data_IF_129597449509
#
_entry.id   IF_129597449509
#
_cell.length_a   1.000
_cell.length_b   1.000
_cell.length_c   1.000
_cell.angle_alpha   90.00
_cell.angle_beta   90.00
_cell.angle_gamma   90.00
#
_symmetry.space_group_name_H-M   'P 1'
#
loop_
_entity.id
_entity.type
_entity.pdbx_description
1 polymer ?
#
# COMPACT_ATOMS: atom_id res chain seq x y z
N UNK A 1 4.90 -38.77 4.35
CA UNK A 1 4.17 -37.28 4.23
C UNK A 1 4.94 -36.56 3.89
N UNK A 2 5.48 -36.31 2.25
CA UNK A 2 5.90 -35.38 2.19
C UNK A 2 5.50 -33.87 1.93
N UNK A 3 5.41 -33.06 3.15
CA UNK A 3 4.91 -31.47 3.20
C UNK A 3 6.04 -30.70 2.97
N UNK A 4 7.02 -30.80 1.48
CA UNK A 4 7.84 -30.32 1.06
C UNK A 4 7.45 -28.86 0.59
N UNK A 5 8.36 -27.81 1.69
CA UNK A 5 8.51 -26.66 1.94
C UNK A 5 8.29 -26.08 0.73
N UNK A 6 7.91 -26.28 -0.24
CA UNK A 6 7.42 -25.53 -1.56
C UNK A 6 6.28 -24.19 -1.21
N UNK A 7 7.10 -22.92 -0.98
CA UNK A 7 6.11 -21.98 -0.87
C UNK A 7 5.14 -21.73 -2.01
N UNK A 8 3.61 -22.19 -1.44
CA UNK A 8 3.13 -22.18 -2.45
C UNK A 8 2.87 -21.15 -3.83
N UNK A 9 2.67 -21.38 -4.96
CA UNK A 9 2.77 -20.22 -5.89
C UNK A 9 2.15 -19.44 -5.88
N UNK A 10 0.59 -19.44 -5.07
CA UNK A 10 -0.57 -18.34 -4.43
C UNK A 10 0.76 -17.91 -3.62
N UNK A 11 0.82 -17.86 -2.79
CA UNK A 11 1.46 -17.02 -1.59
C UNK A 11 2.74 -16.10 -2.08
N UNK A 12 3.29 -16.42 -3.40
CA UNK A 12 4.22 -15.89 -3.87
C UNK A 12 3.37 -14.82 -5.20
N UNK A 13 2.43 -14.82 -5.76
CA UNK A 13 1.52 -14.07 -6.17
C UNK A 13 0.93 -13.01 -5.40
N UNK A 14 0.28 -13.60 -4.27
CA UNK A 14 -0.15 -12.77 -3.50
C UNK A 14 0.94 -11.60 -2.99
N UNK A 15 1.82 -12.33 -2.45
CA UNK A 15 3.33 -11.34 -1.73
C UNK A 15 3.09 -9.93 -2.87
N UNK A 16 3.87 -10.34 -4.41
CA UNK A 16 3.68 -9.56 -5.43
C UNK A 16 2.52 -8.45 -5.83
N UNK A 17 1.50 -8.90 -5.91
CA UNK A 17 0.13 -7.91 -5.89
C UNK A 17 0.49 -7.45 -4.21
N UNK A 18 0.49 -7.73 -3.12
CA UNK A 18 0.45 -6.95 -1.83
C UNK A 18 1.53 -5.55 -2.11
N UNK A 19 2.64 -6.17 -2.47
CA UNK A 19 3.58 -5.18 -2.70
C UNK A 19 3.70 -4.24 -3.81
N UNK A 20 3.10 -4.37 -5.10
CA UNK A 20 2.61 -3.70 -5.88
C UNK A 20 1.38 -3.09 -5.58
N UNK A 21 0.85 -3.16 -4.96
CA UNK A 21 -0.90 -2.57 -4.06
C UNK A 21 -0.32 -1.32 -3.24
N UNK A 22 0.85 -1.45 -2.44
CA UNK A 22 1.12 -0.74 -1.60
C UNK A 22 1.99 0.54 -2.20
N UNK A 23 3.10 -0.31 -3.44
CA UNK A 23 3.63 0.66 -4.44
C UNK A 23 2.85 1.63 -4.82
N UNK A 24 1.41 1.27 -5.83
CA UNK A 24 0.38 2.08 -6.22
C UNK A 24 -0.08 3.61 -5.04
N UNK A 25 -0.74 3.00 -4.19
CA UNK A 25 -0.98 3.65 -2.66
C UNK A 25 -0.17 5.11 -2.68
N UNK A 26 1.36 4.51 -2.15
CA UNK A 26 2.06 5.55 -1.71
C UNK A 26 2.69 5.94 -2.67
N UNK A 27 2.96 5.89 -4.38
CA UNK A 27 3.04 6.75 -5.20
C UNK A 27 2.07 7.30 -5.72
N UNK A 28 0.61 7.01 -5.69
CA UNK A 28 -0.12 7.83 -5.83
C UNK A 28 -0.31 9.17 -4.82
N UNK A 29 -0.07 8.92 -3.75
CA UNK A 29 -0.42 9.94 -2.55
C UNK A 29 1.31 10.81 -2.64
N UNK A 30 1.92 10.45 -3.31
CA UNK A 30 2.96 11.11 -3.48
C UNK A 30 2.99 12.33 -4.80
N UNK A 31 1.84 11.68 -6.18
CA UNK A 31 1.43 11.82 -7.22
C UNK A 31 0.96 13.32 -6.67
N UNK A 32 -0.37 13.10 -6.47
CA UNK A 32 -1.41 13.62 -5.57
C UNK A 32 -0.47 14.99 -4.97
N UNK A 33 0.12 14.95 -3.97
CA UNK A 33 1.23 16.66 -3.61
C UNK A 33 1.89 17.07 -4.34
N UNK A 34 2.67 16.71 -5.01
CA UNK A 34 3.36 16.89 -6.43
C UNK A 34 2.83 17.73 -7.66
N UNK A 35 1.18 17.24 -7.93
CA UNK A 35 0.39 18.03 -9.10
C UNK A 35 -0.13 19.05 -8.80
N UNK A 36 -0.46 19.80 -9.71
CA UNK A 36 -0.97 20.99 -10.22
C UNK A 36 -2.69 21.03 -9.97
N UNK A 37 -3.19 21.61 -8.65
CA UNK A 37 -4.64 21.16 -8.64
C UNK A 37 -5.51 22.47 -9.37
N UNK A 38 -4.88 23.23 -10.02
CA UNK A 38 -5.66 24.11 -11.08
C UNK A 38 -5.63 23.61 -12.28
N UNK A 39 -4.70 22.92 -12.63
CA UNK A 39 -4.52 21.89 -14.08
C UNK A 39 -5.71 21.27 -13.97
N UNK A 40 -5.56 20.39 -13.15
CA UNK A 40 -6.06 19.16 -13.02
C UNK A 40 -7.88 19.77 -12.90
N UNK A 41 -8.10 20.90 -12.65
CA UNK A 41 -9.46 22.14 -12.55
C UNK A 41 -10.21 22.29 -13.78
N UNK A 42 -8.48 22.75 -13.82
CA UNK A 42 -9.14 23.77 -15.65
C UNK A 42 -9.60 22.69 -16.86
N UNK A 43 -8.88 21.02 -16.99
CA UNK A 43 -9.10 19.63 -17.52
C UNK A 43 -10.37 19.74 -17.21
N UNK A 44 -10.95 19.42 -15.60
CA UNK A 44 -12.51 18.89 -15.41
C UNK A 44 -13.47 20.02 -16.21
N UNK A 45 -13.07 21.01 -15.89
CA UNK A 45 -14.01 22.39 -16.24
C UNK A 45 -14.25 22.15 -18.26
N UNK A 46 -13.07 21.68 -18.66
CA UNK A 46 -13.18 21.53 -19.98
C UNK A 46 -14.08 20.03 -20.37
N UNK A 47 -14.57 19.43 -19.62
CA UNK A 47 -15.38 18.17 -19.57
C UNK A 47 -14.46 17.02 -20.02
N UNK A 48 -13.07 16.82 -19.27
CA UNK A 48 -12.20 15.60 -19.20
C UNK A 48 -12.56 14.33 -18.25
N UNK A 49 -13.63 13.66 -18.41
CA UNK A 49 -14.28 12.67 -17.43
C UNK A 49 -13.24 12.41 -16.45
N UNK A 50 -11.54 11.78 -16.65
CA UNK A 50 -10.45 11.81 -16.18
C UNK A 50 -9.94 12.70 -14.82
N UNK A 51 -10.19 13.44 -15.35
CA UNK A 51 -10.10 14.62 -14.40
C UNK A 51 -11.19 15.06 -13.46
N UNK A 52 -12.12 15.00 -14.17
CA UNK A 52 -13.45 15.23 -12.98
C UNK A 52 -13.23 14.36 -11.75
N UNK A 53 -13.07 12.78 -12.32
CA UNK A 53 -12.73 11.43 -10.91
C UNK A 53 -11.64 11.46 -10.42
N UNK A 54 -10.20 12.33 -11.46
CA UNK A 54 -8.89 12.65 -10.38
C UNK A 54 -9.22 13.63 -9.55
N UNK A 55 -10.26 15.13 -9.09
CA UNK A 55 -10.13 16.16 -8.42
C UNK A 55 -11.34 15.33 -7.29
N UNK A 56 -12.72 14.44 -7.82
CA UNK A 56 -12.98 13.76 -6.57
C UNK A 56 -11.96 12.95 -5.65
N UNK A 57 -11.02 12.48 -5.93
CA UNK A 57 -10.10 11.62 -5.25
C UNK A 57 -9.23 13.18 -4.62
N UNK A 58 -8.89 14.04 -5.34
CA UNK A 58 -7.85 14.91 -4.47
C UNK A 58 -8.85 15.93 -3.41
N UNK A 59 -10.43 16.22 -3.96
CA UNK A 59 -11.21 16.82 -2.81
C UNK A 59 -11.70 16.06 -1.62
N UNK A 60 -11.17 14.94 -1.93
CA UNK A 60 -11.51 13.66 -0.50
C UNK A 60 -10.54 12.99 0.15
N UNK A 61 -9.11 13.63 0.08
CA UNK A 61 -7.43 12.94 0.61
C UNK A 61 -7.91 11.82 1.53
N UNK A 62 -8.43 11.99 2.84
CA UNK A 62 -8.80 11.62 3.67
C UNK A 62 -8.93 9.99 3.47
N UNK A 63 -9.97 9.57 2.61
CA UNK A 63 -10.51 8.82 1.98
C UNK A 63 -9.39 7.73 1.60
N UNK A 64 -8.93 7.86 0.98
CA UNK A 64 -7.53 7.42 0.31
C UNK A 64 -6.16 7.01 0.86
N UNK A 65 -6.26 8.45 1.36
CA UNK A 65 -4.83 8.48 2.92
C UNK A 65 -5.14 7.41 3.85
N UNK A 66 -6.16 7.58 4.17
CA UNK A 66 -6.56 6.33 5.43
C UNK A 66 -6.40 4.90 4.93
N UNK A 67 -6.62 4.53 3.52
CA UNK A 67 -6.64 3.48 3.50
C UNK A 67 -5.31 2.79 3.10
N UNK A 68 -3.76 4.05 3.32
CA UNK A 68 -2.64 3.44 3.15
C UNK A 68 -2.05 2.04 4.15
N UNK A 69 -2.42 3.01 5.59
CA UNK A 69 -2.30 2.25 6.90
C UNK A 69 -2.81 0.57 6.81
N UNK A 70 -4.00 0.59 6.08
CA UNK A 70 -4.80 -0.79 6.39
C UNK A 70 -3.81 -1.71 5.38
N UNK A 71 -3.61 -0.93 4.30
CA UNK A 71 -2.68 -1.95 3.03
C UNK A 71 -1.79 -2.50 3.65
N UNK A 72 -0.76 -1.46 4.49
CA UNK A 72 0.21 -1.72 4.74
C UNK A 72 0.22 -2.59 5.41
N UNK A 73 -0.93 -2.39 6.96
CA UNK A 73 -0.68 -3.54 8.14
C UNK A 73 -1.03 -4.74 7.25
N UNK A 74 -1.99 -5.08 6.40
CA UNK A 74 -2.42 -5.93 5.52
C UNK A 74 -1.49 -6.96 5.52
N UNK A 75 -0.57 -6.38 4.50
CA UNK A 75 0.31 -6.58 3.71
C UNK A 75 1.55 -7.27 4.90
N UNK A 76 1.57 -6.57 6.04
CA UNK A 76 2.84 -7.07 7.10
C UNK A 76 2.01 -8.26 7.78
N UNK A 77 1.23 -8.16 8.21
CA UNK A 77 0.16 -9.37 8.88
C UNK A 77 0.12 -10.48 7.55
N UNK A 78 -0.19 -10.41 6.35
CA UNK A 78 0.23 -11.57 5.21
C UNK A 78 1.75 -12.08 4.88
N UNK A 79 2.58 -10.97 5.03
CA UNK A 79 4.15 -11.39 5.06
C UNK A 79 4.53 -12.32 6.34
N UNK A 80 4.21 -11.90 7.51
CA UNK A 80 4.45 -11.80 8.92
C UNK A 80 3.50 -13.66 8.93
N UNK A 81 2.59 -13.98 8.40
CA UNK A 81 2.16 -15.06 8.65
C UNK A 81 2.08 -16.33 7.69
N UNK A 82 2.86 -16.11 6.40
CA UNK A 82 3.12 -17.05 5.58
C UNK A 82 4.44 -16.91 4.70
N UNK A 83 4.69 -15.60 4.82
CA UNK A 83 6.25 -15.48 3.61
C UNK A 83 7.23 -15.95 5.04
N UNK A 84 7.67 -15.27 6.00
CA UNK A 84 8.47 -15.07 7.13
C UNK A 84 9.09 -16.82 7.87
N UNK A 85 7.47 -17.57 8.11
CA UNK A 85 8.23 -18.86 8.49
C UNK A 85 8.22 -19.98 7.28
N UNK A 86 7.91 -19.65 6.17
CA UNK A 86 8.56 -20.63 5.21
C UNK A 86 10.00 -20.47 5.10
N UNK A 87 10.22 -19.18 4.82
CA UNK A 87 11.76 -19.01 4.53
C UNK A 87 12.52 -18.93 5.78
N UNK A 88 12.47 -18.82 6.68
CA UNK A 88 12.66 -19.62 8.08
C UNK A 88 13.35 -21.23 8.43
N UNK A 89 12.10 -21.45 7.89
CA UNK A 89 12.16 -22.98 7.83
C UNK A 89 13.48 -23.54 6.73
N UNK A 90 13.44 -22.43 5.65
CA UNK A 90 14.35 -22.90 4.32
C UNK A 90 15.94 -22.73 4.95
N UNK A 91 16.13 -21.42 5.84
CA UNK A 91 17.48 -21.30 5.94
C UNK A 91 17.87 -22.14 7.49
N UNK A 92 16.95 -22.46 8.22
CA UNK A 92 17.20 -23.52 9.33
C UNK A 92 17.73 -23.96 9.44
N UNK A 93 18.58 -25.09 7.96
CA UNK A 93 19.57 -26.08 8.40
C UNK A 93 21.43 -25.61 8.17
N UNK A 94 20.93 -24.34 8.08
CA UNK A 94 22.26 -23.44 7.20
C UNK A 94 22.50 -22.28 8.74
N UNK A 95 21.67 -22.25 9.61
CA UNK A 95 21.39 -20.94 10.59
C UNK A 95 20.59 -21.37 11.81
N UNK A 96 21.06 -21.02 13.01
CA UNK A 96 20.32 -20.97 14.04
C UNK A 96 18.73 -20.21 13.65
N UNK A 97 17.68 -21.71 14.46
CA UNK A 97 16.05 -20.97 14.05
C UNK A 97 15.99 -19.35 14.07
N UNK A 98 16.49 -18.37 15.43
CA UNK A 98 16.11 -17.27 15.72
C UNK A 98 16.83 -16.47 14.98
N UNK A 99 17.85 -16.92 14.91
CA UNK A 99 18.85 -15.91 13.63
C UNK A 99 18.22 -15.79 11.85
N UNK A 100 17.98 -16.74 12.04
CA UNK A 100 17.00 -17.18 10.50
C UNK A 100 16.08 -16.25 10.25
N UNK A 101 15.25 -16.01 11.65
CA UNK A 101 14.01 -15.68 11.22
C UNK A 101 14.40 -14.05 11.68
N UNK A 102 15.46 -13.44 11.99
CA UNK A 102 15.72 -12.00 12.14
C UNK A 102 16.10 -11.63 10.92
N UNK A 103 16.63 -12.29 10.35
CA UNK A 103 17.56 -12.61 8.84
C UNK A 103 16.53 -11.57 7.82
N UNK A 104 15.63 -13.01 8.02
CA UNK A 104 14.49 -13.13 6.96
C UNK A 104 13.65 -11.83 7.08
N UNK A 105 13.30 -11.40 8.67
CA UNK A 105 12.36 -10.55 8.93
C UNK A 105 13.04 -9.00 8.17
N UNK A 106 14.38 -8.67 8.56
CA UNK A 106 14.87 -8.01 8.37
C UNK A 106 14.94 -7.55 6.42
N UNK A 107 15.25 -8.84 5.77
CA UNK A 107 15.10 -8.62 4.53
C UNK A 107 13.81 -8.46 3.95
N UNK A 108 12.52 -8.97 4.31
CA UNK A 108 11.21 -8.26 3.80
C UNK A 108 10.94 -7.12 4.39
N UNK A 109 11.00 -5.95 5.21
CA UNK A 109 11.14 -5.45 5.66
C UNK A 109 11.87 -4.15 4.62
N UNK A 110 13.30 -4.64 4.53
CA UNK A 110 14.30 -3.79 3.37
C UNK A 110 13.53 -4.08 2.30
N UNK A 111 13.05 -5.13 1.78
CA UNK A 111 12.05 -4.96 0.33
C UNK A 111 11.05 -4.55 0.04
N UNK A 112 10.20 -4.45 1.69
CA UNK A 112 8.75 -3.79 1.56
C UNK A 112 9.50 -2.04 1.45
N UNK A 113 10.05 -1.80 2.14
CA UNK A 113 10.71 -0.38 2.32
C UNK A 113 10.84 0.01 1.06
N UNK A 114 11.83 -0.23 0.44
CA UNK A 114 12.40 -0.16 -1.18
C UNK A 114 12.02 -0.20 -1.61
N UNK A 115 11.10 -1.82 -2.40
CA UNK A 115 10.46 -1.92 -3.35
C UNK A 115 8.91 -1.28 -3.62
N UNK A 116 8.06 -1.41 -2.28
CA UNK A 116 6.57 -1.43 -1.94
C UNK A 116 6.90 0.40 -2.07
N UNK A 117 7.68 0.70 -1.22
CA UNK A 117 7.01 2.29 -1.09
C UNK A 117 8.34 3.29 -1.11
N UNK A 118 9.58 3.40 -1.58
CA UNK A 118 10.17 4.53 -1.45
C UNK A 118 10.52 4.13 -3.49
N UNK A 119 10.32 3.00 -3.91
CA UNK A 119 10.34 3.37 -5.28
C UNK A 119 9.22 4.11 -6.18
N UNK A 120 8.30 3.44 -5.94
CA UNK A 120 7.00 4.21 -6.49
C UNK A 120 6.52 6.01 -6.00
N UNK A 121 6.81 5.87 -4.78
CA UNK A 121 7.00 7.32 -4.23
C UNK A 121 7.63 7.96 -4.96
N UNK A 122 8.99 7.84 -5.29
CA UNK A 122 9.64 8.62 -6.11
C UNK A 122 9.12 8.48 -7.62
N UNK A 123 8.48 7.62 -8.11
CA UNK A 123 8.34 7.48 -9.35
C UNK A 123 7.01 7.95 -9.55
N UNK A 124 5.88 8.32 -8.64
CA UNK A 124 5.23 9.68 -8.20
C UNK A 124 5.09 10.62 -7.60
N UNK A 125 6.30 11.40 -7.81
CA UNK A 125 7.35 12.66 -7.44
C UNK A 125 7.26 13.17 -8.81
N UNK A 126 8.75 12.27 -9.45
CA UNK A 126 9.11 12.65 -10.74
C UNK A 126 8.25 13.01 -11.79
N UNK A 127 7.07 11.97 -11.96
CA UNK A 127 6.01 11.89 -13.29
C UNK A 127 4.54 12.36 -12.20
N UNK A 128 4.12 13.14 -11.53
CA UNK A 128 2.59 13.19 -11.08
C UNK A 128 1.62 12.82 -11.89
N UNK A 129 1.84 13.64 -12.95
CA UNK A 129 0.75 13.38 -13.67
C UNK A 129 0.42 12.32 -13.96
N UNK A 130 0.99 11.64 -15.18
CA UNK A 130 1.32 10.95 -15.72
C UNK A 130 1.07 9.25 -14.84
N UNK A 131 1.12 8.95 -13.31
CA UNK A 131 1.03 8.46 -12.56
C UNK A 131 -0.47 8.34 -11.53
N UNK A 132 -0.81 9.45 -11.28
CA UNK A 132 -2.19 9.83 -10.82
C UNK A 132 -3.21 9.52 -12.11
N UNK A 133 -2.92 9.69 -13.25
CA UNK A 133 -4.08 9.58 -14.41
C UNK A 133 -4.20 8.42 -14.66
N UNK A 134 -2.87 7.44 -14.94
CA UNK A 134 -2.60 5.97 -15.04
C UNK A 134 -3.43 5.05 -13.55
N UNK A 135 -3.09 5.39 -12.27
CA UNK A 135 -3.72 4.40 -11.13
C UNK A 135 -4.93 4.99 -10.52
N UNK A 136 -5.43 6.14 -10.60
CA UNK A 136 -6.62 6.87 -10.17
C UNK A 136 -7.99 5.66 -9.94
N UNK A 137 -8.11 4.92 -10.98
CA UNK A 137 -9.42 3.66 -11.01
C UNK A 137 -9.01 2.49 -9.94
N UNK A 138 -7.30 2.39 -9.99
CA UNK A 138 -7.14 1.43 -9.19
C UNK A 138 -7.63 1.79 -7.46
N UNK A 139 -6.46 3.04 -6.93
CA UNK A 139 -6.91 3.77 -5.53
C UNK A 139 -8.38 3.46 -5.77
N UNK A 140 -8.87 4.59 -6.48
CA UNK A 140 -10.55 4.61 -6.34
C UNK A 140 -11.25 3.19 -6.21
N UNK A 141 -11.06 2.87 -6.90
CA UNK A 141 -11.63 0.63 -6.48
C UNK A 141 -11.32 0.63 -5.52
N UNK A 142 -10.12 0.02 -4.68
CA UNK A 142 -9.54 -0.07 -3.47
C UNK A 142 -9.85 0.47 -2.14
N UNK A 143 -9.89 2.09 -2.73
CA UNK A 143 -10.87 3.20 -1.59
C UNK A 143 -12.00 2.83 -0.96
N UNK A 144 -12.92 2.22 -2.12
CA UNK A 144 -14.18 2.20 -1.72
C UNK A 144 -14.25 0.70 -1.33
N UNK A 145 -13.32 -0.27 -2.14
CA UNK A 145 -13.73 -1.64 -0.66
C UNK A 145 -13.56 -1.08 0.57
N UNK A 146 -12.54 -0.75 0.51
CA UNK A 146 -11.48 -0.33 1.76
C UNK A 146 -12.46 0.53 2.90
N UNK A 147 -13.41 1.62 2.36
CA UNK A 147 -13.98 2.48 2.95
C UNK A 147 -14.95 1.70 4.23
N UNK A 148 -15.75 0.61 4.09
CA UNK A 148 -16.14 0.63 5.70
C UNK A 148 -14.90 0.41 6.86
N UNK A 149 -13.82 -0.24 6.39
CA UNK A 149 -12.92 -0.71 7.39
C UNK A 149 -11.86 0.62 7.79
N UNK A 150 -11.83 1.69 6.78
CA UNK A 150 -10.90 3.05 7.31
C UNK A 150 -11.95 3.74 8.03
N UNK A 151 -13.52 3.65 7.70
CA UNK A 151 -14.66 4.07 8.93
C UNK A 151 -14.40 3.75 10.04
N UNK A 152 -14.28 2.55 10.29
CA UNK A 152 -14.38 1.84 11.49
C UNK A 152 -13.01 1.95 12.01
N UNK A 153 -11.82 2.14 11.66
CA UNK A 153 -10.66 2.83 12.23
C UNK A 153 -10.74 4.00 12.67
N UNK A 154 -11.17 5.33 11.63
CA UNK A 154 -10.81 6.22 11.86
C UNK A 154 -12.33 6.69 13.22
N UNK A 155 -13.33 5.58 13.25
CA UNK A 155 -14.29 5.71 14.35
C UNK A 155 -13.05 6.01 15.96
N UNK A 156 -12.78 4.38 15.59
CA UNK A 156 -11.53 4.15 17.01
C UNK A 156 -10.57 5.19 17.19
N UNK A 157 -10.13 5.38 16.29
CA UNK A 157 -9.09 6.71 15.81
C UNK A 157 -9.48 7.87 17.10
N UNK A 158 -10.89 8.29 16.44
CA UNK A 158 -11.40 9.29 16.83
C UNK A 158 -12.22 9.68 18.68
N UNK A 159 -12.49 8.23 18.98
CA UNK A 159 -12.79 7.52 20.31
C UNK A 159 -11.54 7.54 20.87
N UNK A 160 -10.33 7.13 20.63
CA UNK A 160 -9.28 7.52 21.66
C UNK A 160 -8.62 8.76 21.53
N UNK A 161 -9.06 9.74 20.12
CA UNK A 161 -8.63 11.00 20.55
C UNK A 161 -8.88 11.94 21.53
N UNK A 162 -10.35 11.61 22.00
CA UNK A 162 -11.18 12.22 22.77
C UNK A 162 -10.84 13.09 24.01
N UNK A 163 -10.07 12.25 24.79
CA UNK A 163 -9.12 12.31 26.18
C UNK A 163 -8.52 13.33 25.62
N UNK A 164 -7.81 13.27 24.56
CA UNK A 164 -6.96 14.48 24.35
C UNK A 164 -7.20 16.01 23.75
N UNK A 165 -8.31 16.04 23.74
CA UNK A 165 -9.05 17.16 23.45
C UNK A 165 -9.11 17.56 21.73
N UNK A 166 -9.21 16.81 20.97
CA UNK A 166 -8.88 16.70 19.74
C UNK A 166 -10.45 15.91 19.21
#
# INVERSE_FOLDING_TARGET
>A
MESGSSMPLAGFVILLLLLWLNGIFYGFSAAVHNLSENEVEKRAQEGDKKAVFLLSLINNPVSFVNAIPLIVMASGVCFGAFIVPWAAETFHPYIKHLAALILVLALVIILLASLGILTFRRIGTYHPEKYAYRYMKIVGFFTRILYPFTMCVTFIAKLAARPFGV
#
